data_IF_861924177784
#
_entry.id   IF_861924177784
#
_cell.length_a   1.000
_cell.length_b   1.000
_cell.length_c   1.000
_cell.angle_alpha   90.00
_cell.angle_beta   90.00
_cell.angle_gamma   90.00
#
_symmetry.space_group_name_H-M   'P 1'
#
loop_
_entity.id
_entity.type
_entity.pdbx_description
1 polymer ?
#
# COMPACT_ATOMS: atom_id res chain seq x y z
N UNK A 1 4.75 -3.87 31.31
CA UNK A 1 5.34 -4.30 31.20
C UNK A 1 6.89 -3.41 30.86
N UNK A 2 8.24 -4.90 30.92
CA UNK A 2 9.22 -4.29 30.88
C UNK A 2 9.58 -3.79 29.08
N UNK A 3 8.59 -4.63 28.53
CA UNK A 3 9.11 -3.58 26.72
C UNK A 3 8.30 -2.46 26.61
N UNK A 4 7.35 -2.29 27.30
CA UNK A 4 6.48 -1.27 26.85
C UNK A 4 7.16 0.34 27.52
N UNK A 5 7.63 0.24 28.55
CA UNK A 5 8.54 1.17 29.49
C UNK A 5 9.96 1.05 28.72
N UNK A 6 10.34 0.22 28.01
CA UNK A 6 11.79 0.55 27.33
C UNK A 6 11.51 1.13 26.07
N UNK A 7 10.47 0.92 24.99
CA UNK A 7 10.34 1.19 24.22
C UNK A 7 9.60 2.88 24.35
N UNK A 8 8.77 2.82 25.33
CA UNK A 8 8.59 4.60 25.36
C UNK A 8 10.01 5.38 25.71
N UNK A 9 10.50 4.69 26.81
CA UNK A 9 11.99 5.44 26.80
C UNK A 9 12.62 6.13 25.66
N UNK A 10 13.14 4.94 24.48
CA UNK A 10 13.93 5.12 23.37
C UNK A 10 12.99 5.97 22.62
N UNK A 11 11.58 5.99 22.63
CA UNK A 11 10.69 7.26 21.41
C UNK A 11 11.22 8.59 22.03
N UNK A 12 10.94 8.33 23.57
CA UNK A 12 11.28 9.63 23.87
C UNK A 12 12.36 10.45 23.64
N UNK A 13 13.26 9.73 24.11
CA UNK A 13 14.65 10.42 23.83
C UNK A 13 14.99 10.55 21.86
N UNK A 14 14.36 9.95 21.48
CA UNK A 14 14.27 10.12 20.03
C UNK A 14 13.67 11.32 19.41
N UNK A 15 12.18 11.16 20.26
CA UNK A 15 11.73 12.98 20.45
C UNK A 15 12.48 13.99 20.80
N UNK A 16 12.85 13.89 22.00
CA UNK A 16 13.86 15.12 22.66
C UNK A 16 15.09 15.12 21.62
N UNK A 17 15.50 14.08 20.98
CA UNK A 17 17.08 14.52 20.00
C UNK A 17 16.05 15.53 18.94
N UNK A 18 15.02 15.53 18.79
CA UNK A 18 14.67 16.40 17.17
C UNK A 18 14.39 15.99 16.23
N UNK A 19 14.99 14.53 16.02
CA UNK A 19 15.03 13.51 14.92
C UNK A 19 13.69 13.01 14.35
N UNK A 20 12.89 12.66 15.42
CA UNK A 20 11.54 11.73 15.18
C UNK A 20 10.31 12.81 15.48
N UNK A 21 9.26 13.43 14.89
CA UNK A 21 8.40 13.71 14.75
C UNK A 21 6.94 12.77 14.74
N UNK A 22 6.42 12.72 15.85
CA UNK A 22 5.28 11.69 15.66
C UNK A 22 4.02 12.76 15.08
N UNK A 23 3.47 12.27 14.44
CA UNK A 23 2.60 13.02 13.73
C UNK A 23 1.11 12.30 14.55
N UNK A 24 -0.01 13.19 14.92
CA UNK A 24 -0.89 12.89 15.40
C UNK A 24 -1.95 11.48 14.74
N UNK A 25 -2.27 10.67 16.06
CA UNK A 25 -2.85 9.41 15.53
C UNK A 25 -4.28 9.59 14.50
N UNK A 26 -4.52 10.73 14.29
CA UNK A 26 -5.70 11.60 13.32
C UNK A 26 -5.03 11.87 11.92
N UNK A 27 -3.97 11.70 11.72
CA UNK A 27 -3.16 12.35 10.38
C UNK A 27 -3.40 10.97 9.14
N UNK A 28 -3.52 11.76 8.37
CA UNK A 28 -3.57 10.89 7.22
C UNK A 28 -2.09 10.29 6.86
N UNK A 29 -2.41 8.87 6.50
CA UNK A 29 -1.11 8.41 5.58
C UNK A 29 -0.49 9.30 4.66
N UNK A 30 -1.51 9.91 4.10
CA UNK A 30 -1.67 10.39 2.81
C UNK A 30 -0.39 12.00 3.23
N UNK A 31 -0.95 12.95 4.13
CA UNK A 31 -0.32 13.59 4.68
C UNK A 31 1.52 13.50 5.09
N UNK A 32 1.56 12.21 5.61
CA UNK A 32 2.66 12.08 5.98
C UNK A 32 3.55 11.71 4.60
N UNK A 33 2.99 11.23 3.50
CA UNK A 33 3.70 10.91 2.68
C UNK A 33 4.15 11.86 1.46
N UNK A 34 2.85 13.21 1.83
CA UNK A 34 3.57 14.05 1.20
C UNK A 34 4.74 14.72 1.70
N UNK A 35 4.83 14.88 3.08
CA UNK A 35 6.05 15.18 3.40
C UNK A 35 7.42 14.56 3.28
N UNK A 36 7.60 13.53 2.97
CA UNK A 36 8.52 12.51 3.04
C UNK A 36 9.58 11.86 1.72
N UNK A 37 9.97 11.93 1.66
CA UNK A 37 11.32 11.64 0.44
C UNK A 37 11.32 9.76 0.62
N UNK A 38 10.73 8.89 1.52
CA UNK A 38 10.62 7.56 1.88
C UNK A 38 9.69 7.52 2.81
N UNK A 39 8.68 6.34 2.65
CA UNK A 39 7.74 5.82 3.54
C UNK A 39 8.00 4.02 3.49
N UNK A 40 8.54 3.83 4.77
CA UNK A 40 9.47 2.42 5.15
C UNK A 40 8.28 1.96 5.87
N UNK A 41 7.66 0.81 5.80
CA UNK A 41 6.60 -0.09 6.44
C UNK A 41 7.58 -1.30 6.74
N UNK A 42 6.95 -1.97 7.77
CA UNK A 42 7.41 -3.40 8.73
C UNK A 42 6.36 -4.66 8.42
N UNK A 43 4.88 -4.06 8.55
CA UNK A 43 3.73 -5.12 7.75
C UNK A 43 2.81 -4.08 7.63
N UNK A 44 1.76 -4.71 6.80
CA UNK A 44 0.67 -3.94 6.49
C UNK A 44 0.64 -2.96 4.92
N UNK A 45 0.78 -3.97 4.20
CA UNK A 45 1.13 -3.27 2.47
C UNK A 45 0.74 -1.89 2.37
N UNK A 46 -0.81 -1.91 2.86
CA UNK A 46 -2.05 -0.70 2.09
C UNK A 46 -1.87 0.82 3.03
N UNK A 47 -0.81 1.17 3.48
CA UNK A 47 0.07 2.30 4.12
C UNK A 47 1.06 2.75 3.35
N UNK A 48 2.15 1.67 2.83
CA UNK A 48 2.80 2.51 1.93
C UNK A 48 2.36 2.35 0.47
N UNK A 49 1.70 1.99 0.14
CA UNK A 49 1.03 1.73 -0.99
C UNK A 49 0.30 3.13 -1.55
N UNK A 50 -0.70 3.50 -0.43
CA UNK A 50 -0.99 5.05 -0.56
C UNK A 50 0.38 5.86 -0.08
N UNK A 51 1.42 5.69 -0.03
CA UNK A 51 2.55 6.22 0.19
C UNK A 51 3.23 6.47 -1.46
N UNK A 52 3.37 5.58 -2.16
CA UNK A 52 4.07 5.28 -3.40
C UNK A 52 2.86 5.92 -4.10
N UNK A 53 1.52 6.29 -4.30
CA UNK A 53 0.57 6.29 -5.29
C UNK A 53 0.96 8.09 -4.73
N UNK A 54 1.31 8.67 -3.83
CA UNK A 54 2.01 10.25 -3.62
C UNK A 54 2.68 10.18 -3.91
N UNK A 55 3.91 9.14 -4.43
CA UNK A 55 5.19 9.68 -4.83
C UNK A 55 6.17 9.16 -4.30
N UNK A 56 6.21 8.90 -3.01
CA UNK A 56 6.99 8.93 -1.63
C UNK A 56 7.49 7.50 -2.58
N UNK A 57 9.03 7.13 -2.48
CA UNK A 57 9.31 6.67 -2.22
C UNK A 57 9.22 5.30 -1.07
N UNK A 58 9.12 4.07 -1.57
CA UNK A 58 8.29 2.84 -0.94
C UNK A 58 9.29 1.84 -0.54
N UNK A 59 9.61 1.59 0.75
CA UNK A 59 10.55 1.23 1.43
C UNK A 59 9.72 -0.41 2.46
N UNK A 60 9.93 -1.79 2.26
CA UNK A 60 9.41 -2.64 3.27
C UNK A 60 10.21 -4.15 3.54
N UNK A 61 9.76 -3.53 4.88
CA UNK A 61 10.54 -5.19 5.43
C UNK A 61 10.04 -6.09 5.72
N UNK A 62 9.82 -7.35 4.65
CA UNK A 62 8.77 -8.61 4.96
C UNK A 62 9.45 -9.87 5.55
N UNK A 63 9.49 -9.89 6.90
CA UNK A 63 9.94 -10.31 7.83
C UNK A 63 9.56 -11.85 7.54
N UNK A 64 8.05 -11.77 6.99
CA UNK A 64 7.15 -13.05 7.07
C UNK A 64 7.36 -13.48 5.89
N UNK A 65 8.57 -13.39 4.80
CA UNK A 65 8.62 -13.78 3.17
C UNK A 65 7.40 -14.13 2.50
N UNK A 66 6.13 -13.06 2.54
CA UNK A 66 5.18 -13.48 1.53
C UNK A 66 5.73 -13.63 0.51
N UNK A 67 6.63 -13.97 -0.41
CA UNK A 67 6.63 -13.86 -1.62
C UNK A 67 6.71 -15.83 -2.08
N UNK A 68 7.23 -16.71 -0.02
CA UNK A 68 7.17 -17.24 -0.26
C UNK A 68 6.12 -18.51 0.03
N UNK A 69 5.16 -17.40 0.68
CA UNK A 69 3.66 -17.81 1.36
C UNK A 69 2.74 -18.17 0.20
N UNK A 70 1.43 -18.50 0.66
CA UNK A 70 0.40 -18.59 0.25
C UNK A 70 -0.20 -17.28 -0.21
N UNK A 71 0.43 -15.80 0.78
CA UNK A 71 0.14 -14.54 0.40
C UNK A 71 0.86 -14.06 -0.70
N UNK A 72 1.91 -15.20 -1.23
CA UNK A 72 2.52 -14.50 -2.84
C UNK A 72 1.62 -13.61 -3.82
N UNK A 73 0.14 -14.00 -4.35
CA UNK A 73 -0.44 -13.38 -5.25
C UNK A 73 -0.68 -12.12 -5.06
N UNK A 74 -0.42 -11.47 -3.54
CA UNK A 74 -1.07 -9.93 -2.96
C UNK A 74 0.61 -9.90 -2.52
N UNK A 75 1.70 -10.34 -2.85
CA UNK A 75 2.74 -9.16 -1.94
C UNK A 75 3.31 -8.33 -3.90
N UNK A 76 2.29 -7.77 -4.08
CA UNK A 76 2.89 -6.52 -5.43
C UNK A 76 4.36 -6.21 -5.56
N UNK A 77 4.89 -5.87 -4.33
CA UNK A 77 5.91 -5.14 -4.58
C UNK A 77 7.28 -6.11 -4.66
N UNK A 78 6.93 -7.17 -4.62
CA UNK A 78 7.96 -8.17 -4.80
C UNK A 78 8.21 -8.22 -6.26
N UNK A 79 7.20 -7.97 -7.09
CA UNK A 79 7.49 -8.30 -8.62
C UNK A 79 8.18 -7.07 -9.19
N UNK A 80 8.45 -5.82 -8.10
CA UNK A 80 9.93 -5.23 -8.73
C UNK A 80 11.37 -5.59 -8.01
N UNK A 81 11.13 -7.00 -8.21
CA UNK A 81 12.77 -7.35 -8.00
C UNK A 81 13.37 -7.09 -6.38
N UNK A 82 14.58 -7.93 -6.21
CA UNK A 82 14.87 -7.67 -4.95
C UNK A 82 15.89 -6.27 -4.77
N UNK A 83 15.73 -5.69 -3.30
CA UNK A 83 16.33 -4.74 -3.09
C UNK A 83 16.28 -3.18 -3.89
N UNK A 84 14.44 -3.19 -4.29
CA UNK A 84 14.39 -2.24 -5.05
C UNK A 84 13.31 -1.81 -3.73
N UNK A 85 12.21 -2.46 -3.68
CA UNK A 85 11.32 -2.04 -2.70
C UNK A 85 11.20 -2.69 -1.20
N UNK A 86 11.38 -4.39 -1.30
CA UNK A 86 11.31 -4.98 -0.58
C UNK A 86 12.60 -5.74 -0.10
N UNK A 87 12.96 -5.30 1.28
CA UNK A 87 13.93 -5.85 2.13
C UNK A 87 13.60 -6.88 3.30
N UNK A 88 14.63 -8.25 3.68
CA UNK A 88 13.75 -8.96 4.52
C UNK A 88 14.86 -8.98 5.89
N UNK A 89 15.32 -7.87 6.12
CA UNK A 89 16.12 -7.46 7.53
C UNK A 89 16.03 -5.69 7.30
N UNK A 90 16.45 -5.34 8.24
CA UNK A 90 16.71 -4.13 8.51
C UNK A 90 18.24 -3.37 8.32
N UNK A 91 18.96 -4.71 8.50
CA UNK A 91 20.01 -3.87 8.23
C UNK A 91 20.26 -3.54 6.77
N UNK A 92 20.18 -5.03 5.84
CA UNK A 92 20.09 -4.16 4.48
C UNK A 92 19.10 -3.30 3.87
N UNK A 93 18.13 -2.77 4.49
CA UNK A 93 17.50 -1.46 4.05
C UNK A 93 18.05 -0.33 4.12
N UNK A 94 18.76 -0.35 5.99
CA UNK A 94 19.63 1.04 5.98
C UNK A 94 20.59 1.47 5.73
N UNK A 95 21.20 0.11 5.05
CA UNK A 95 22.32 0.39 4.47
C UNK A 95 21.99 1.03 2.69
N UNK A 96 20.94 0.30 2.30
CA UNK A 96 20.05 0.55 1.20
C UNK A 96 20.03 2.42 1.14
N UNK A 97 19.41 2.71 2.44
CA UNK A 97 18.89 4.08 2.58
C UNK A 97 20.27 4.69 2.97
N UNK A 98 21.41 4.75 3.33
CA UNK A 98 21.83 5.19 3.89
C UNK A 98 23.15 5.46 2.21
N UNK A 99 23.10 4.53 1.75
CA UNK A 99 23.86 4.14 0.39
C UNK A 99 23.38 5.43 -0.68
N UNK A 100 21.80 5.64 -0.51
CA UNK A 100 20.95 6.14 -1.74
C UNK A 100 20.88 7.63 -1.22
N UNK A 101 21.26 8.15 0.19
CA UNK A 101 21.53 9.18 0.81
C UNK A 101 22.69 9.95 0.21
N UNK A 102 23.69 9.37 0.45
CA UNK A 102 24.86 9.57 -0.20
C UNK A 102 24.95 10.37 -1.68
N UNK A 103 24.51 9.30 -2.56
CA UNK A 103 24.57 8.98 -3.76
C UNK A 103 23.35 8.74 -4.68
N UNK A 104 22.58 9.25 -4.71
CA UNK A 104 20.97 9.05 -5.09
C UNK A 104 21.46 7.79 -6.72
N UNK A 105 22.10 8.14 -7.83
CA UNK A 105 22.42 8.08 -9.16
C UNK A 105 23.18 6.49 -8.51
N UNK A 106 23.62 6.11 -7.14
CA UNK A 106 24.21 4.54 -7.20
C UNK A 106 22.80 3.60 -7.62
N UNK A 107 21.82 3.68 -6.88
CA UNK A 107 20.21 2.88 -6.80
C UNK A 107 19.10 3.72 -7.43
N UNK A 108 19.34 4.59 -8.06
CA UNK A 108 18.03 5.13 -8.88
C UNK A 108 16.75 4.76 -8.63
N UNK A 109 16.26 3.11 -8.41
CA UNK A 109 15.35 2.31 -8.61
C UNK A 109 14.58 2.18 -7.30
N UNK A 110 15.52 2.84 -6.34
CA UNK A 110 14.96 2.45 -4.85
C UNK A 110 14.19 3.17 -4.96
N UNK A 111 13.16 2.26 -4.05
CA UNK A 111 12.28 2.62 -3.41
C UNK A 111 11.06 2.80 -4.53
N UNK A 112 11.22 3.47 -5.95
CA UNK A 112 10.59 3.77 -7.28
C UNK A 112 9.26 2.57 -7.22
N UNK A 113 7.95 2.80 -7.27
CA UNK A 113 6.85 2.39 -7.47
C UNK A 113 6.64 2.36 -9.02
N UNK A 114 6.98 3.20 -9.51
CA UNK A 114 5.89 3.29 -10.33
C UNK A 114 5.91 2.64 -11.53
N UNK A 115 6.47 1.57 -12.17
CA UNK A 115 5.88 0.64 -12.35
C UNK A 115 4.78 -0.74 -12.02
N UNK A 116 4.40 -0.37 -11.31
CA UNK A 116 2.66 -1.22 -10.69
C UNK A 116 2.15 -0.07 -9.96
N UNK A 117 2.37 1.07 -10.62
CA UNK A 117 1.15 2.16 -9.81
C UNK A 117 -0.10 1.53 -10.67
N UNK A 118 -0.23 1.34 -11.60
CA UNK A 118 -1.96 1.00 -12.38
C UNK A 118 -1.80 -0.17 -12.00
N UNK A 119 -1.27 -1.29 -11.01
CA UNK A 119 -2.17 -1.96 -10.17
C UNK A 119 -2.37 -1.71 -9.04
N UNK A 120 -1.71 -0.58 -8.41
CA UNK A 120 -2.11 -0.28 -7.37
C UNK A 120 -3.41 0.59 -7.19
N UNK A 121 -3.32 1.63 -8.45
CA UNK A 121 -4.41 2.60 -8.21
C UNK A 121 -4.85 2.45 -10.07
N UNK A 122 -5.32 1.59 -10.48
CA UNK A 122 -5.84 2.01 -12.13
C UNK A 122 -6.34 3.12 -12.79
N UNK A 123 -6.96 3.92 -11.75
CA UNK A 123 -8.14 4.96 -12.26
C UNK A 123 -7.21 6.58 -11.96
N UNK A 124 -6.18 6.21 -10.81
CA UNK A 124 -5.33 7.71 -10.26
C UNK A 124 -6.45 8.94 -10.13
N UNK A 125 -7.67 8.82 -10.16
CA UNK A 125 -8.94 10.24 -10.39
C UNK A 125 -9.61 10.02 -8.95
N UNK A 126 -9.28 9.77 -7.86
CA UNK A 126 -9.16 10.52 -6.90
C UNK A 126 -11.22 9.57 -6.46
N UNK A 127 -11.60 9.01 -7.47
CA UNK A 127 -13.14 8.73 -7.29
C UNK A 127 -13.50 7.08 -6.53
N UNK A 128 -12.43 6.50 -5.95
CA UNK A 128 -13.01 4.84 -5.43
C UNK A 128 -13.86 4.76 -4.53
N UNK A 129 -14.06 5.89 -4.21
CA UNK A 129 -15.47 5.61 -2.86
C UNK A 129 -16.57 5.94 -3.99
N UNK A 130 -16.81 6.80 -4.71
CA UNK A 130 -17.55 6.57 -6.30
C UNK A 130 -17.98 5.03 -6.66
N UNK A 131 -16.82 4.66 -7.03
CA UNK A 131 -17.04 3.39 -7.92
C UNK A 131 -17.47 2.21 -6.72
N UNK A 132 -16.99 2.39 -5.43
CA UNK A 132 -17.57 1.66 -4.48
C UNK A 132 -19.13 1.31 -3.81
N UNK A 133 -19.24 2.76 -4.06
CA UNK A 133 -21.06 3.53 -3.46
C UNK A 133 -21.34 2.56 -5.03
N UNK A 134 -21.33 3.14 -5.98
CA UNK A 134 -22.18 2.98 -7.09
C UNK A 134 -22.13 1.19 -7.03
N UNK A 135 -21.16 0.49 -6.94
CA UNK A 135 -21.40 -0.93 -7.09
C UNK A 135 -22.28 -1.61 -6.14
N UNK A 136 -22.12 -0.90 -5.00
CA UNK A 136 -22.89 -1.54 -3.57
C UNK A 136 -24.21 -1.34 -3.90
N UNK A 137 -24.93 0.05 -4.63
CA UNK A 137 -25.93 0.51 -4.69
C UNK A 137 -26.52 -0.91 -5.77
N UNK A 138 -26.17 -1.12 -7.19
CA UNK A 138 -26.53 -2.04 -8.42
C UNK A 138 -26.60 -3.44 -7.10
N UNK A 139 -25.78 -3.78 -6.56
CA UNK A 139 -26.14 -4.79 -5.82
C UNK A 139 -27.01 -4.99 -5.01
N UNK A 140 -27.18 -4.19 -4.54
CA UNK A 140 -28.63 -3.59 -3.35
C UNK A 140 -29.44 -3.79 -4.28
N UNK A 141 -29.77 -3.28 -5.19
CA UNK A 141 -30.90 -3.00 -6.12
C UNK A 141 -31.00 -4.28 -6.71
N UNK A 142 -30.51 -4.92 -7.29
CA UNK A 142 -30.70 -6.17 -7.98
C UNK A 142 -31.47 -7.21 -6.76
N UNK A 143 -30.48 -7.20 -5.42
CA UNK A 143 -31.38 -8.10 -4.27
C UNK A 143 -32.62 -7.66 -3.75
N UNK A 144 -33.01 -6.06 -3.85
CA UNK A 144 -34.64 -5.81 -3.80
C UNK A 144 -35.32 -6.33 -4.84
N UNK A 145 -34.67 -6.16 -6.07
CA UNK A 145 -35.50 -7.08 -7.22
C UNK A 145 -35.99 -8.92 -7.22
N UNK A 146 -35.46 -9.53 -6.08
CA UNK A 146 -35.47 -10.69 -5.45
C UNK A 146 -34.37 -11.69 -6.68
N UNK A 147 -33.47 -11.60 -6.68
CA UNK A 147 -32.35 -12.03 -7.10
C UNK A 147 -31.48 -12.43 -5.83
N UNK A 148 -30.80 -14.02 -6.42
CA UNK A 148 -29.78 -14.47 -5.81
C UNK A 148 -28.68 -13.30 -5.54
N UNK A 149 -27.80 -13.52 -4.13
CA UNK A 149 -26.83 -12.78 -3.99
C UNK A 149 -25.80 -13.40 -4.98
N UNK A 150 -25.75 -14.54 -6.07
CA UNK A 150 -24.48 -14.50 -7.10
C UNK A 150 -25.35 -14.22 -8.22
N UNK A 151 -26.51 -13.71 -8.89
CA UNK A 151 -26.99 -13.13 -9.60
C UNK A 151 -26.52 -11.55 -9.73
N UNK A 152 -27.49 -11.09 -7.82
CA UNK A 152 -26.81 -9.61 -7.48
C UNK A 152 -25.33 -9.22 -8.07
N UNK A 153 -24.58 -10.19 -7.73
CA UNK A 153 -22.85 -9.71 -7.87
C UNK A 153 -22.45 -9.68 -9.44
N UNK A 154 -23.06 -10.75 -10.27
CA UNK A 154 -23.13 -10.47 -11.60
C UNK A 154 -23.89 -9.39 -11.76
N UNK A 155 -24.86 -9.04 -11.58
CA UNK A 155 -25.51 -7.85 -12.59
C UNK A 155 -24.45 -6.91 -12.04
N UNK A 156 -24.04 -6.49 -10.69
CA UNK A 156 -23.15 -4.96 -9.97
C UNK A 156 -22.09 -5.13 -11.23
N UNK A 157 -21.42 -6.49 -11.20
CA UNK A 157 -20.14 -6.82 -11.94
C UNK A 157 -20.26 -6.22 -13.48
N UNK A 158 -21.36 -6.73 -14.23
CA UNK A 158 -21.77 -6.20 -15.86
C UNK A 158 -21.85 -4.59 -15.73
N UNK A 159 -22.95 -3.62 -14.67
CA UNK A 159 -22.81 -2.68 -14.85
C UNK A 159 -21.01 -1.62 -14.67
N UNK A 160 -20.68 -2.04 -13.32
CA UNK A 160 -19.53 -2.12 -13.39
C UNK A 160 -18.18 -1.98 -14.82
N UNK A 161 -18.61 -3.31 -15.46
CA UNK A 161 -17.61 -3.47 -16.24
C UNK A 161 -17.69 -2.36 -17.63
N UNK A 162 -19.61 -2.09 -17.30
CA UNK A 162 -19.86 -1.19 -18.48
C UNK A 162 -19.50 -0.10 -18.73
N UNK A 163 -19.38 0.61 -17.12
CA UNK A 163 -19.55 2.14 -16.79
C UNK A 163 -17.96 2.69 -16.69
N UNK A 164 -16.89 1.54 -16.40
CA UNK A 164 -15.49 1.43 -15.21
C UNK A 164 -14.77 0.80 -16.31
N UNK A 165 -15.04 0.27 -17.03
CA UNK A 165 -14.18 -0.87 -18.03
C UNK A 165 -14.38 -2.00 -17.52
N UNK A 166 -14.18 -2.63 -18.51
CA UNK A 166 -14.15 -4.02 -18.68
C UNK A 166 -12.85 -5.09 -17.60
N UNK A 167 -11.51 -4.09 -18.48
CA UNK A 167 -10.54 -4.77 -18.33
C UNK A 167 -9.84 -3.91 -16.39
N UNK A 168 -11.19 -3.49 -15.85
CA UNK A 168 -10.67 -2.97 -14.39
C UNK A 168 -11.54 -3.85 -13.38
N UNK A 169 -12.15 -5.36 -14.31
CA UNK A 169 -12.80 -6.30 -13.13
C UNK A 169 -11.91 -7.26 -13.21
N UNK A 170 -11.57 -7.83 -11.99
CA UNK A 170 -10.78 -8.88 -11.63
C UNK A 170 -11.83 -10.21 -11.14
N UNK A 171 -11.81 -10.91 -12.56
CA UNK A 171 -12.85 -12.05 -12.18
C UNK A 171 -11.81 -12.76 -11.49
N UNK A 172 -12.61 -13.67 -10.37
CA UNK A 172 -12.40 -14.46 -9.05
C UNK A 172 -12.55 -16.09 -10.33
N UNK A 173 -11.57 -16.63 -10.29
CA UNK A 173 -12.08 -18.05 -11.06
C UNK A 173 -12.32 -18.69 -9.49
N UNK A 174 -13.76 -18.47 -9.00
CA UNK A 174 -14.20 -19.54 -8.19
C UNK A 174 -15.28 -20.52 -8.35
#
# INVERSE_FOLDING_TARGET
SCCEDRMGGLVQQAKDSGRIFVMNEKASPVDAAMLSDFAIGITGISAIAVSGLQGARVLYIDYEKLDQSALKPYSIFHSLGPNRCVFYNMESLKNAVLEYTKNPGSNPNLGDVSPILDQLDPFRDGKASQRIGEYVNWYLESLGQNSSKMAALKTASEKYAEKWGADKVIRSNF
#
